data_IF_862834995778
#
_entry.id   IF_862834995778
#
_cell.length_a   1.000
_cell.length_b   1.000
_cell.length_c   1.000
_cell.angle_alpha   90.00
_cell.angle_beta   90.00
_cell.angle_gamma   90.00
#
_symmetry.space_group_name_H-M   'P 1'
#
loop_
_entity.id
_entity.type
_entity.pdbx_description
1 polymer ?
#
# COMPACT_ATOMS: atom_id res chain seq x y z
N UNK A 1 18.64 16.16 12.08
CA UNK A 1 17.64 15.74 12.43
C UNK A 1 18.41 14.47 12.78
N UNK A 2 17.51 13.96 14.40
CA UNK A 2 18.20 12.58 14.33
C UNK A 2 18.02 11.49 14.10
N UNK A 3 18.46 10.54 13.62
CA UNK A 3 18.07 9.34 13.02
C UNK A 3 16.76 8.55 13.57
N UNK A 4 16.29 7.51 13.00
CA UNK A 4 15.60 6.17 13.69
C UNK A 4 16.41 5.13 13.37
N UNK A 5 16.70 4.60 14.69
CA UNK A 5 17.80 3.59 15.07
C UNK A 5 16.77 2.49 15.22
N UNK A 6 16.23 1.72 14.54
CA UNK A 6 15.16 0.60 15.57
C UNK A 6 16.40 -0.21 16.24
N UNK A 7 15.09 -0.85 17.31
CA UNK A 7 15.58 -1.94 18.32
C UNK A 7 14.50 -2.88 18.74
N UNK A 8 15.17 -4.09 18.27
CA UNK A 8 14.19 -5.46 18.32
C UNK A 8 13.46 -4.92 17.33
N UNK A 9 13.59 -4.63 16.22
CA UNK A 9 12.56 -4.48 14.86
C UNK A 9 11.87 -3.63 14.95
N UNK A 10 11.56 -2.63 16.42
CA UNK A 10 11.09 -1.57 16.72
C UNK A 10 11.07 -0.15 16.38
N UNK A 11 10.71 0.95 16.23
CA UNK A 11 11.31 2.59 16.17
C UNK A 11 9.78 3.51 16.41
N UNK A 12 10.15 4.44 17.14
CA UNK A 12 8.87 5.86 16.93
C UNK A 12 9.35 6.83 16.98
N UNK A 13 8.35 7.84 16.47
CA UNK A 13 8.50 9.04 15.86
C UNK A 13 8.66 9.76 16.81
N UNK A 14 8.93 9.32 18.60
CA UNK A 14 9.25 10.67 19.42
C UNK A 14 10.09 11.62 19.55
N UNK A 15 9.63 12.67 19.58
CA UNK A 15 10.78 14.02 19.01
C UNK A 15 11.42 14.09 17.42
N UNK A 16 10.55 13.29 16.22
CA UNK A 16 11.17 13.20 15.49
C UNK A 16 9.80 13.93 14.40
N UNK A 17 10.94 14.54 13.29
CA UNK A 17 9.74 14.74 12.29
C UNK A 17 9.91 14.41 11.01
N UNK A 18 8.82 14.10 9.93
CA UNK A 18 8.77 13.35 8.81
C UNK A 18 9.75 13.92 8.11
N UNK A 19 10.23 13.32 6.97
CA UNK A 19 11.51 13.59 5.92
C UNK A 19 10.88 14.56 5.02
N UNK A 20 9.49 14.24 4.36
CA UNK A 20 8.81 15.37 3.77
C UNK A 20 7.80 15.23 3.82
N UNK A 21 7.23 16.14 4.70
CA UNK A 21 5.57 16.90 5.63
C UNK A 21 5.41 17.30 4.66
N UNK A 22 3.53 17.08 4.57
CA UNK A 22 2.90 17.74 3.81
C UNK A 22 2.17 18.70 4.51
N UNK A 23 1.76 19.99 3.48
CA UNK A 23 0.86 20.86 4.11
C UNK A 23 -0.93 20.53 3.89
N UNK A 24 -1.63 20.57 4.84
CA UNK A 24 -2.70 20.39 4.86
C UNK A 24 -3.72 21.75 5.83
N UNK A 25 -4.09 22.32 4.28
CA UNK A 25 -4.55 23.73 3.81
C UNK A 25 -6.21 23.51 3.87
N UNK A 26 -6.92 22.73 2.99
CA UNK A 26 -8.14 22.86 2.57
C UNK A 26 -8.74 21.60 2.91
N UNK A 27 -9.00 21.17 4.12
CA UNK A 27 -9.46 19.62 4.45
C UNK A 27 -10.47 20.01 5.32
N UNK A 28 -11.70 18.59 5.44
CA UNK A 28 -13.25 19.03 6.27
C UNK A 28 -13.27 17.67 7.32
N UNK A 29 -13.94 17.58 8.16
CA UNK A 29 -14.14 16.81 8.86
C UNK A 29 -15.81 16.12 8.60
N UNK A 30 -15.34 14.71 8.49
CA UNK A 30 -17.18 14.56 8.63
C UNK A 30 -17.68 13.65 9.76
N UNK A 31 -18.45 13.57 10.35
CA UNK A 31 -18.70 12.79 11.47
C UNK A 31 -20.40 11.59 10.84
N UNK A 32 -20.20 10.39 10.38
CA UNK A 32 -21.41 9.30 10.59
C UNK A 32 -21.37 9.15 11.75
N UNK A 33 -21.70 9.72 13.25
CA UNK A 33 -22.70 9.51 14.44
C UNK A 33 -21.51 9.05 15.27
N UNK A 34 -20.57 8.72 15.17
CA UNK A 34 -19.40 9.14 16.09
C UNK A 34 -19.62 9.82 17.28
N UNK A 35 -19.63 9.49 18.77
CA UNK A 35 -19.04 10.07 19.78
C UNK A 35 -17.92 10.48 20.23
N UNK A 36 -17.78 12.08 20.08
CA UNK A 36 -16.39 12.08 20.43
C UNK A 36 -16.55 13.56 20.55
N UNK A 37 -15.84 14.61 20.82
CA UNK A 37 -15.30 15.98 21.10
C UNK A 37 -14.53 16.64 20.06
N UNK A 38 -15.10 16.56 18.87
CA UNK A 38 -14.47 17.04 17.97
C UNK A 38 -13.79 18.02 17.46
N UNK A 39 -13.88 19.39 18.20
CA UNK A 39 -13.01 20.60 18.36
C UNK A 39 -11.52 19.89 18.87
N UNK A 40 -11.80 19.74 19.93
CA UNK A 40 -10.94 18.98 20.76
C UNK A 40 -9.91 17.70 19.77
N UNK A 41 -10.35 16.48 19.09
CA UNK A 41 -10.06 15.91 18.35
C UNK A 41 -9.23 16.51 17.11
N UNK A 42 -9.66 17.52 16.46
CA UNK A 42 -9.15 18.05 15.44
C UNK A 42 -7.86 19.76 16.34
N UNK A 43 -8.02 19.63 17.46
CA UNK A 43 -6.86 20.47 18.03
C UNK A 43 -5.88 19.63 18.47
N UNK A 44 -5.59 18.76 18.76
CA UNK A 44 -4.96 17.11 19.07
C UNK A 44 -4.04 16.96 17.97
N UNK A 45 -4.82 16.65 17.05
CA UNK A 45 -4.43 16.35 15.23
C UNK A 45 -3.58 17.00 14.77
N UNK A 46 -4.11 18.69 15.33
CA UNK A 46 -2.70 19.84 14.65
C UNK A 46 -2.17 19.87 15.28
N UNK A 47 -1.94 19.90 16.62
CA UNK A 47 -0.93 19.68 17.45
C UNK A 47 0.09 18.89 17.33
N UNK A 48 -0.36 17.29 16.78
CA UNK A 48 0.21 16.58 16.79
C UNK A 48 1.05 16.51 15.26
N UNK A 49 0.06 17.09 14.57
CA UNK A 49 0.95 17.13 13.04
C UNK A 49 2.09 18.26 13.36
N UNK A 50 1.72 19.13 13.90
CA UNK A 50 2.91 20.47 14.09
C UNK A 50 4.12 19.77 14.15
N UNK A 51 4.37 18.69 15.64
CA UNK A 51 5.14 18.13 16.31
C UNK A 51 6.26 16.82 15.21
N UNK A 52 5.13 16.59 14.03
CA UNK A 52 5.61 15.83 13.07
C UNK A 52 6.11 16.66 11.85
N UNK A 53 6.58 17.98 11.82
CA UNK A 53 6.47 18.87 10.66
C UNK A 53 5.46 18.95 9.69
N UNK A 54 4.23 18.27 9.88
CA UNK A 54 3.17 18.35 9.15
C UNK A 54 2.30 19.86 9.38
N UNK A 55 1.86 20.97 8.52
CA UNK A 55 1.52 22.17 8.73
C UNK A 55 0.06 21.44 8.44
N UNK A 56 -1.06 21.83 9.59
CA UNK A 56 -2.14 22.03 9.75
C UNK A 56 -3.38 23.09 10.13
N UNK A 57 -3.97 23.65 9.01
CA UNK A 57 -5.03 24.48 9.53
C UNK A 57 -5.86 24.30 9.92
N UNK A 58 -6.76 25.04 10.53
CA UNK A 58 -8.33 24.39 11.04
C UNK A 58 -9.56 23.95 9.64
N UNK A 59 -10.13 22.84 10.07
CA UNK A 59 -10.51 22.37 9.33
C UNK A 59 -11.48 23.44 8.83
N UNK A 60 -11.75 23.29 7.51
CA UNK A 60 -12.63 24.65 6.72
C UNK A 60 -14.25 24.01 7.00
N UNK A 61 -14.82 22.83 7.18
CA UNK A 61 -16.38 22.85 7.90
C UNK A 61 -15.99 21.44 8.09
N UNK A 62 -17.15 21.02 9.67
CA UNK A 62 -16.93 19.76 9.94
C UNK A 62 -18.46 19.60 9.88
N UNK A 63 -18.81 18.92 8.96
CA UNK A 63 -20.09 17.65 8.71
C UNK A 63 -20.38 16.77 9.26
N UNK A 64 -21.50 17.17 10.20
CA UNK A 64 -22.20 16.30 11.26
C UNK A 64 -23.34 15.26 10.14
N UNK A 65 -23.03 13.82 10.35
CA UNK A 65 -24.42 13.55 9.49
C UNK A 65 -25.99 13.69 10.38
N UNK A 66 -26.90 13.92 9.71
CA UNK A 66 -28.11 14.42 10.00
C UNK A 66 -28.95 13.29 10.51
N UNK A 67 -29.77 13.47 11.76
CA UNK A 67 -30.32 12.37 12.42
C UNK A 67 -31.36 11.27 11.94
N UNK A 68 -32.19 12.06 11.03
CA UNK A 68 -32.90 11.57 10.15
C UNK A 68 -32.73 10.80 8.95
N UNK A 69 -30.87 10.40 8.51
CA UNK A 69 -30.28 9.53 7.90
C UNK A 69 -29.93 7.74 8.79
N UNK A 70 -29.79 8.57 10.00
CA UNK A 70 -29.08 7.29 10.64
C UNK A 70 -29.39 5.82 10.27
N UNK A 71 -30.82 5.47 9.94
CA UNK A 71 -31.24 4.14 9.97
C UNK A 71 -31.55 4.31 8.12
N UNK A 72 -30.96 4.86 7.63
CA UNK A 72 -30.98 5.13 6.18
C UNK A 72 -30.36 3.52 5.54
N UNK A 73 -30.23 3.32 4.55
CA UNK A 73 -28.80 2.20 3.83
C UNK A 73 -27.72 3.02 3.88
N UNK A 74 -26.26 2.39 4.26
CA UNK A 74 -24.92 2.98 4.16
C UNK A 74 -24.57 3.95 3.33
N UNK A 75 -25.14 3.42 1.87
CA UNK A 75 -25.06 4.16 0.20
C UNK A 75 -25.52 5.46 0.37
N UNK A 76 -26.88 5.74 1.10
CA UNK A 76 -27.98 6.55 1.07
C UNK A 76 -26.96 7.68 2.44
N UNK A 77 -26.66 7.17 2.83
CA UNK A 77 -26.09 8.13 4.55
C UNK A 77 -24.61 8.66 3.88
N UNK A 78 -24.13 7.57 3.23
CA UNK A 78 -23.02 8.59 2.36
C UNK A 78 -23.34 9.52 1.16
N UNK A 79 -24.67 9.33 0.14
CA UNK A 79 -24.67 10.01 -1.02
C UNK A 79 -25.10 11.52 -0.21
N UNK A 80 -25.87 11.39 0.48
CA UNK A 80 -26.42 12.43 1.59
C UNK A 80 -25.36 13.35 2.50
N UNK A 81 -24.74 12.49 2.48
CA UNK A 81 -23.16 13.28 3.44
C UNK A 81 -22.18 14.01 2.15
N UNK A 82 -22.32 13.60 0.70
CA UNK A 82 -21.93 14.17 -0.15
C UNK A 82 -22.30 15.49 -0.57
N UNK A 83 -23.32 15.21 -0.94
CA UNK A 83 -24.57 16.54 -1.08
C UNK A 83 -24.52 17.58 0.22
N UNK A 84 -24.39 16.94 0.96
CA UNK A 84 -24.25 18.19 2.20
C UNK A 84 -22.80 18.70 2.04
N UNK A 85 -21.18 18.05 1.90
CA UNK A 85 -20.11 18.73 1.14
C UNK A 85 -20.27 19.31 0.00
N UNK A 86 -20.89 19.12 -1.02
CA UNK A 86 -20.98 19.80 -2.28
C UNK A 86 -21.68 21.12 -2.20
N UNK A 87 -22.61 21.34 -1.28
CA UNK A 87 -23.53 22.70 -1.10
C UNK A 87 -22.90 23.77 -0.30
N UNK A 88 -21.70 23.23 0.48
CA UNK A 88 -21.05 24.55 1.74
C UNK A 88 -19.98 24.54 0.71
N UNK A 89 -19.08 23.82 0.30
CA UNK A 89 -18.15 23.71 -0.07
C UNK A 89 -17.83 24.43 -1.41
N UNK A 90 -17.28 25.27 -2.02
CA UNK A 90 -16.44 25.99 -2.94
C UNK A 90 -16.34 25.26 -3.87
N UNK A 91 -15.77 24.21 -3.62
CA UNK A 91 -14.53 23.02 -4.31
C UNK A 91 -14.09 21.83 -3.73
N UNK A 92 -13.54 21.12 -4.42
CA UNK A 92 -13.25 19.81 -3.93
C UNK A 92 -11.89 20.17 -3.06
N UNK A 93 -12.51 19.60 -1.90
CA UNK A 93 -11.26 19.46 -0.43
C UNK A 93 -10.14 18.41 -0.67
N UNK A 94 -8.97 19.41 -0.42
CA UNK A 94 -7.72 18.16 -0.60
C UNK A 94 -7.97 16.92 0.16
N UNK A 95 -8.62 16.64 1.16
CA UNK A 95 -8.38 15.94 2.66
C UNK A 95 -9.83 15.91 2.79
N UNK A 96 -10.37 14.81 3.34
CA UNK A 96 -11.84 14.48 4.18
C UNK A 96 -11.08 13.36 5.42
N UNK A 97 -11.59 14.00 6.90
CA UNK A 97 -10.83 12.86 7.81
C UNK A 97 -12.43 12.55 8.14
N UNK A 98 -12.67 11.31 7.93
CA UNK A 98 -14.08 10.47 8.23
C UNK A 98 -14.05 9.46 10.03
N UNK A 99 -14.90 10.12 10.38
CA UNK A 99 -15.27 10.09 11.50
C UNK A 99 -16.57 8.65 11.69
N UNK A 100 -16.07 7.74 12.35
CA UNK A 100 -16.77 6.54 12.79
C UNK A 100 -17.75 6.11 13.74
N UNK A 101 -18.88 5.51 14.33
CA UNK A 101 -18.86 5.26 15.44
C UNK A 101 -18.80 4.14 15.69
N UNK A 102 -18.55 3.19 15.01
CA UNK A 102 -17.90 1.78 14.73
C UNK A 102 -16.20 1.39 14.74
N UNK A 103 -15.88 0.73 15.58
CA UNK A 103 -14.43 0.79 15.41
C UNK A 103 -14.06 -0.36 14.32
N UNK A 104 -14.86 -1.73 14.31
CA UNK A 104 -14.77 -2.53 13.54
C UNK A 104 -15.47 -3.17 12.23
N UNK A 105 -16.37 -2.68 12.37
CA UNK A 105 -17.65 -3.20 11.50
C UNK A 105 -18.46 -2.39 10.55
N UNK A 106 -18.06 -0.89 10.65
CA UNK A 106 -19.17 0.01 10.55
C UNK A 106 -19.16 -0.07 8.69
N UNK A 107 -20.50 -0.15 8.41
CA UNK A 107 -21.01 -0.37 7.06
C UNK A 107 -20.95 0.91 6.35
N UNK A 108 -20.90 1.70 6.94
CA UNK A 108 -20.69 2.90 6.13
C UNK A 108 -19.41 2.73 5.70
N UNK A 109 -18.24 2.30 6.19
CA UNK A 109 -16.82 2.56 5.39
C UNK A 109 -16.89 1.83 4.21
N UNK A 110 -17.33 0.89 3.35
CA UNK A 110 -16.95 0.49 2.05
C UNK A 110 -17.27 1.16 1.62
N UNK A 111 -19.00 1.49 1.54
CA UNK A 111 -19.66 2.80 0.59
C UNK A 111 -18.93 3.82 0.30
N UNK A 112 -18.51 4.18 1.50
CA UNK A 112 -17.62 5.79 1.71
C UNK A 112 -16.35 5.66 1.19
N UNK A 113 -15.57 4.71 1.33
CA UNK A 113 -14.18 4.24 0.25
C UNK A 113 -14.67 4.50 -1.39
N UNK A 114 -15.56 3.59 -1.46
CA UNK A 114 -15.88 3.32 -3.09
C UNK A 114 -16.23 4.65 -3.24
N UNK A 115 -17.72 5.67 -3.08
CA UNK A 115 -17.81 7.08 -3.14
C UNK A 115 -16.61 7.93 -3.55
N UNK A 116 -15.56 7.93 -2.52
CA UNK A 116 -14.24 9.01 -2.67
C UNK A 116 -13.15 8.01 -3.76
N UNK A 117 -13.23 6.86 -3.85
CA UNK A 117 -11.85 6.18 -4.57
C UNK A 117 -12.85 6.38 -6.10
N UNK A 118 -13.88 5.67 -6.03
CA UNK A 118 -14.24 5.75 -7.79
C UNK A 118 -14.86 7.01 -8.44
N UNK A 119 -15.19 7.53 -7.40
CA UNK A 119 -16.12 8.67 -7.71
C UNK A 119 -15.83 10.36 -8.05
N UNK A 120 -15.29 10.30 -6.93
CA UNK A 120 -14.71 11.44 -6.26
C UNK A 120 -13.28 11.94 -6.08
N UNK A 121 -12.33 11.22 -6.52
CA UNK A 121 -10.79 11.08 -6.34
C UNK A 121 -10.49 11.80 -5.41
N UNK A 122 -11.28 12.09 -3.68
CA UNK A 122 -10.64 12.65 -3.02
C UNK A 122 -10.07 11.56 -1.72
N UNK A 123 -8.90 11.88 -1.43
CA UNK A 123 -8.00 11.33 -0.51
C UNK A 123 -8.75 11.82 1.08
N UNK A 124 -8.99 10.55 1.52
CA UNK A 124 -9.29 10.46 2.79
C UNK A 124 -8.85 9.27 3.82
N UNK A 125 -9.27 9.70 5.32
CA UNK A 125 -8.65 8.52 6.44
C UNK A 125 -10.06 8.46 7.22
N UNK A 126 -10.67 7.69 7.89
CA UNK A 126 -11.25 6.80 8.06
C UNK A 126 -10.84 6.42 10.20
N UNK A 127 -11.33 6.99 10.92
CA UNK A 127 -10.96 6.53 12.60
C UNK A 127 -11.91 6.71 12.97
N UNK A 128 -12.21 5.75 14.02
CA UNK A 128 -13.16 5.57 15.46
C UNK A 128 -12.81 5.94 16.58
N UNK A 129 -12.98 7.15 17.16
CA UNK A 129 -12.59 7.89 17.91
C UNK A 129 -13.01 7.02 19.47
N UNK A 130 -12.53 6.38 20.21
CA UNK A 130 -12.91 5.79 21.17
C UNK A 130 -11.29 5.66 22.36
N UNK A 131 -10.08 5.66 21.91
CA UNK A 131 -9.44 5.77 22.80
C UNK A 131 -7.98 6.60 21.56
N UNK A 132 -8.27 7.62 21.76
CA UNK A 132 -7.29 8.73 20.84
C UNK A 132 -6.42 9.24 22.12
N UNK A 133 -5.24 8.93 21.49
CA UNK A 133 -3.89 9.93 22.44
C UNK A 133 -3.09 10.02 21.39
N UNK A 134 -1.65 10.98 21.49
CA UNK A 134 -0.89 11.29 20.73
C UNK A 134 -0.26 10.58 19.82
N UNK A 135 0.52 9.04 20.23
CA UNK A 135 0.76 8.00 19.81
C UNK A 135 -0.74 7.41 18.50
N UNK A 136 -1.79 7.44 18.81
CA UNK A 136 -2.51 7.20 17.97
C UNK A 136 -3.01 7.98 17.28
N UNK A 137 -2.76 9.81 17.51
CA UNK A 137 -2.93 10.23 16.17
C UNK A 137 -2.05 10.60 15.07
N UNK A 138 -0.72 10.23 16.30
CA UNK A 138 0.89 9.93 14.99
C UNK A 138 0.95 8.76 14.30
N UNK A 139 0.12 7.97 14.34
CA UNK A 139 -0.33 6.71 13.54
C UNK A 139 -1.17 7.43 12.00
N UNK A 140 -2.17 7.94 12.67
CA UNK A 140 -3.11 8.71 11.68
C UNK A 140 -2.21 9.45 10.95
N UNK A 141 -1.62 10.32 11.35
CA UNK A 141 -0.98 11.44 10.57
C UNK A 141 -0.15 10.82 9.78
N UNK A 142 0.97 9.39 10.02
CA UNK A 142 1.91 8.76 9.01
C UNK A 142 0.93 8.62 7.65
N UNK A 143 -0.27 7.65 7.92
CA UNK A 143 -0.98 7.51 7.15
C UNK A 143 -1.52 8.72 6.21
N UNK A 144 -1.94 9.70 6.80
CA UNK A 144 -2.16 10.86 5.83
C UNK A 144 -1.00 11.53 5.30
N UNK A 145 -0.18 12.11 5.98
CA UNK A 145 1.01 12.03 5.25
C UNK A 145 1.58 11.22 3.64
N UNK A 146 1.73 9.94 4.11
CA UNK A 146 1.35 8.88 2.57
C UNK A 146 0.57 9.27 2.01
N UNK A 147 -0.60 9.31 1.95
CA UNK A 147 -1.86 9.51 1.37
C UNK A 147 -1.82 10.78 0.43
N UNK A 148 -1.27 11.79 0.98
CA UNK A 148 -0.77 13.23 0.14
C UNK A 148 0.26 13.58 -0.16
N UNK A 149 0.92 11.95 -0.23
CA UNK A 149 2.10 12.13 -1.08
C UNK A 149 3.80 12.09 -1.03
N UNK A 150 3.72 12.64 0.92
CA UNK A 150 4.70 13.10 1.86
C UNK A 150 5.44 11.50 2.10
N UNK A 151 6.26 11.83 2.82
CA UNK A 151 7.55 10.89 2.51
C UNK A 151 8.01 10.80 4.58
N UNK A 152 7.33 9.52 5.33
CA UNK A 152 7.51 9.87 6.76
C UNK A 152 8.92 9.48 6.93
N UNK A 153 9.57 8.64 6.27
CA UNK A 153 10.82 8.14 6.61
C UNK A 153 11.49 7.19 5.41
N UNK A 154 13.15 7.51 4.99
CA UNK A 154 14.05 7.06 4.19
C UNK A 154 14.87 5.78 5.34
N UNK A 155 15.31 4.92 4.16
CA UNK A 155 16.46 4.52 4.50
C UNK A 155 18.21 5.68 4.39
N UNK A 156 18.37 5.32 5.32
CA UNK A 156 19.95 5.87 5.00
C UNK A 156 20.55 5.50 3.72
N UNK A 157 20.61 4.08 3.55
CA UNK A 157 21.09 3.23 2.38
C UNK A 157 20.76 3.94 1.08
N UNK A 158 19.22 4.30 0.93
CA UNK A 158 18.12 4.94 0.22
C UNK A 158 19.11 6.21 -0.35
N UNK A 159 18.75 7.04 0.64
CA UNK A 159 19.04 8.43 0.66
C UNK A 159 20.64 8.89 0.32
N UNK A 160 21.77 7.77 0.45
CA UNK A 160 22.44 8.18 0.29
C UNK A 160 22.93 7.10 -1.32
N UNK A 161 21.77 6.58 -1.76
CA UNK A 161 21.34 6.27 -3.47
C UNK A 161 22.89 4.59 -3.39
N UNK A 162 23.13 3.93 -2.09
CA UNK A 162 23.84 3.11 -2.19
C UNK A 162 23.04 1.30 -1.91
N UNK A 163 21.82 1.25 -2.59
CA UNK A 163 21.36 0.18 -2.45
C UNK A 163 22.31 -0.71 -3.26
N UNK A 164 22.37 -1.82 -3.15
CA UNK A 164 23.33 -2.56 -3.78
C UNK A 164 22.69 -3.35 -5.04
N UNK A 165 23.30 -2.86 -6.35
CA UNK A 165 22.48 -3.16 -7.85
C UNK A 165 20.86 -2.92 -7.61
N UNK A 166 20.17 -2.16 -7.47
CA UNK A 166 19.08 -0.84 -7.04
C UNK A 166 19.42 0.63 -7.41
N UNK A 167 19.90 0.92 -7.15
CA UNK A 167 20.65 2.15 -6.78
C UNK A 167 21.71 2.66 -7.87
N UNK A 168 21.87 1.79 -8.34
CA UNK A 168 23.40 1.69 -9.73
C UNK A 168 23.18 2.12 -10.97
N UNK A 169 21.57 1.10 -10.86
CA UNK A 169 20.83 0.83 -12.29
C UNK A 169 19.35 1.51 -12.31
N UNK A 170 18.73 1.79 -13.35
CA UNK A 170 17.06 2.19 -13.39
C UNK A 170 16.67 0.84 -12.99
N UNK A 171 16.19 0.62 -12.03
CA UNK A 171 15.47 -0.31 -11.12
C UNK A 171 13.87 -0.13 -11.22
N UNK A 172 13.03 -0.84 -11.28
CA UNK A 172 11.56 -0.61 -10.77
C UNK A 172 11.40 -2.23 -9.91
N UNK A 173 11.08 -2.05 -8.64
CA UNK A 173 10.33 -2.89 -8.02
C UNK A 173 9.06 -3.13 -7.74
N UNK A 174 8.40 -4.58 -8.08
CA UNK A 174 7.01 -4.65 -7.91
C UNK A 174 6.89 -5.51 -6.76
N UNK A 175 5.33 -5.43 -6.49
CA UNK A 175 4.96 -6.30 -5.87
C UNK A 175 3.21 -6.71 -5.97
N UNK A 176 2.78 -8.26 -6.13
CA UNK A 176 2.21 -8.92 -6.47
C UNK A 176 1.53 -9.45 -5.47
N UNK A 177 -0.29 -9.40 -5.08
CA UNK A 177 -0.87 -10.53 -4.74
C UNK A 177 -1.87 -10.85 -4.93
N UNK A 178 -2.78 -11.83 -4.95
CA UNK A 178 -4.21 -12.14 -4.99
C UNK A 178 -5.04 -12.20 -4.23
N UNK A 179 -6.11 -11.56 -3.64
CA UNK A 179 -6.78 -11.65 -2.33
C UNK A 179 -7.86 -12.71 -3.26
N UNK A 180 -8.56 -13.93 -2.78
CA UNK A 180 -9.72 -13.97 -3.17
C UNK A 180 -10.94 -14.49 -1.88
N UNK A 181 -11.80 -13.99 -2.38
CA UNK A 181 -13.44 -14.21 -1.35
C UNK A 181 -13.28 -15.09 0.08
N UNK A 182 -13.91 -14.49 0.61
CA UNK A 182 -14.29 -15.34 2.13
C UNK A 182 -14.34 -16.91 1.80
N UNK A 183 -14.07 -18.19 2.88
CA UNK A 183 -14.48 -19.40 2.16
C UNK A 183 -15.91 -19.58 2.35
N UNK A 184 -15.99 -20.22 1.46
CA UNK A 184 -17.64 -20.60 1.15
C UNK A 184 -18.62 -19.55 0.17
N UNK A 185 -17.88 -18.38 0.02
CA UNK A 185 -18.23 -17.48 -1.03
C UNK A 185 -17.83 -17.94 -2.57
N UNK A 186 -18.29 -19.11 -3.08
CA UNK A 186 -17.35 -19.44 -4.41
C UNK A 186 -17.45 -18.91 -5.84
N UNK A 187 -18.55 -17.34 -5.43
CA UNK A 187 -18.86 -16.55 -6.67
C UNK A 187 -18.23 -15.46 -6.78
N UNK A 188 -17.64 -15.25 -5.61
CA UNK A 188 -16.77 -13.45 -5.19
C UNK A 188 -15.42 -13.72 -6.22
N UNK A 189 -15.32 -12.77 -6.84
CA UNK A 189 -14.08 -13.06 -8.03
C UNK A 189 -12.88 -12.47 -7.41
N UNK A 190 -12.12 -12.96 -7.67
CA UNK A 190 -10.36 -13.12 -6.36
C UNK A 190 -10.45 -11.30 -7.08
N UNK A 191 -9.33 -10.39 -6.31
CA UNK A 191 -8.81 -9.56 -7.08
C UNK A 191 -7.30 -9.41 -7.01
N UNK A 192 -6.76 -9.23 -8.14
CA UNK A 192 -5.39 -8.94 -8.47
C UNK A 192 -4.43 -7.51 -7.88
N UNK A 193 -3.69 -7.13 -6.93
CA UNK A 193 -3.45 -6.05 -6.82
C UNK A 193 -1.45 -6.07 -7.40
N UNK A 194 -1.26 -5.51 -7.90
CA UNK A 194 0.29 -5.23 -8.71
C UNK A 194 0.52 -3.62 -7.90
N UNK A 195 1.53 -3.78 -7.26
CA UNK A 195 2.28 -2.16 -6.86
C UNK A 195 3.82 -2.44 -7.25
N UNK A 196 3.80 -0.76 -7.70
CA UNK A 196 5.46 -0.26 -8.12
C UNK A 196 5.71 0.81 -7.74
N UNK A 197 6.87 0.96 -7.71
CA UNK A 197 7.89 1.53 -7.37
C UNK A 197 7.94 2.64 -8.23
N UNK A 198 7.93 4.40 -7.30
CA UNK A 198 8.06 5.14 -8.52
C UNK A 198 9.33 6.27 -7.56
N UNK A 199 9.86 7.04 -8.89
CA UNK A 199 11.11 8.13 -8.71
C UNK A 199 12.28 7.27 -8.22
N UNK A 200 12.85 6.26 -9.24
CA UNK A 200 14.33 5.85 -8.49
C UNK A 200 15.28 6.76 -8.72
N UNK A 201 16.36 7.49 -8.14
CA UNK A 201 16.50 6.05 -7.18
C UNK A 201 16.36 5.80 -5.65
N UNK A 202 14.99 6.43 -5.52
CA UNK A 202 14.15 5.99 -3.80
C UNK A 202 13.35 4.78 -4.61
N UNK A 203 13.28 4.17 -3.17
CA UNK A 203 12.09 3.02 -3.69
C UNK A 203 11.05 2.95 -2.55
N UNK A 204 10.83 4.50 -1.88
CA UNK A 204 10.07 4.61 -0.95
C UNK A 204 8.21 5.30 -1.29
N UNK A 205 8.36 5.37 -2.82
CA UNK A 205 7.10 5.63 -2.85
C UNK A 205 6.22 5.00 -4.25
N UNK A 206 5.06 4.35 -3.79
CA UNK A 206 4.51 3.16 -4.76
C UNK A 206 3.18 3.78 -5.42
N UNK A 207 2.96 3.27 -6.28
CA UNK A 207 1.50 3.43 -6.92
C UNK A 207 1.05 1.65 -7.29
N UNK A 208 0.12 1.77 -6.91
CA UNK A 208 -1.49 0.44 -6.84
C UNK A 208 -2.23 0.28 -8.00
N UNK A 209 -2.08 -0.42 -9.17
CA UNK A 209 -3.17 -1.12 -9.98
C UNK A 209 -4.05 -2.56 -9.16
N UNK A 210 -5.08 -2.35 -9.88
CA UNK A 210 -6.61 -3.44 -8.95
C UNK A 210 -7.06 -4.27 -10.31
N UNK A 211 -7.14 -5.08 -10.17
CA UNK A 211 -8.06 -6.41 -11.13
C UNK A 211 -8.94 -6.32 -10.52
N UNK A 212 -9.92 -6.83 -10.95
CA UNK A 212 -10.91 -8.09 -10.74
C UNK A 212 -10.40 -9.37 -11.57
N UNK A 213 -10.54 -11.09 -11.21
CA UNK A 213 -10.66 -11.90 -11.57
C UNK A 213 -11.02 -12.95 -11.47
N UNK A 214 -11.51 -14.07 -12.29
CA UNK A 214 -12.13 -15.05 -12.09
C UNK A 214 -11.99 -15.67 -10.52
N UNK A 215 -13.17 -15.95 -10.18
CA UNK A 215 -12.68 -16.64 -8.57
C UNK A 215 -12.00 -17.84 -8.31
N UNK A 216 -11.43 -17.79 -7.44
CA UNK A 216 -10.00 -18.58 -7.15
C UNK A 216 -9.31 -18.88 -7.94
N UNK A 217 -8.60 -17.88 -9.10
CA UNK A 217 -7.78 -17.90 -9.79
C UNK A 217 -6.60 -17.24 -9.32
N UNK A 218 -5.04 -18.02 -9.13
CA UNK A 218 -4.34 -17.61 -7.98
C UNK A 218 -3.38 -16.67 -9.40
N UNK A 219 -3.07 -16.97 -10.36
CA UNK A 219 -2.50 -16.70 -11.22
C UNK A 219 -2.62 -15.02 -11.79
N UNK A 220 -1.76 -14.34 -11.74
CA UNK A 220 -2.78 -12.26 -12.40
C UNK A 220 -2.63 -12.78 -14.09
N UNK A 221 -3.89 -12.71 -14.72
CA UNK A 221 -4.48 -13.12 -15.76
C UNK A 221 -4.35 -12.03 -16.94
N UNK A 222 -4.23 -11.20 -16.25
CA UNK A 222 -4.18 -9.87 -16.75
C UNK A 222 -2.99 -8.77 -16.67
N UNK A 223 -1.29 -9.51 -16.33
CA UNK A 223 -0.54 -8.62 -16.43
C UNK A 223 -0.10 -7.41 -18.09
N UNK A 224 -0.59 -8.57 -18.78
CA UNK A 224 -0.53 -8.18 -20.22
C UNK A 224 -2.03 -8.38 -20.69
N UNK A 225 -2.20 -6.83 -21.49
CA UNK A 225 -3.73 -7.38 -22.10
C UNK A 225 -4.43 -6.21 -23.42
N UNK A 226 -3.15 -6.96 -24.89
CA UNK A 226 -3.27 -6.43 -25.97
C UNK A 226 -4.73 -6.32 -26.08
N UNK A 227 -5.50 -4.61 -26.39
CA UNK A 227 -6.47 -4.20 -26.81
C UNK A 227 -6.88 -4.28 -28.75
N UNK A 228 -5.28 -3.06 -28.74
CA UNK A 228 -5.26 -2.96 -29.75
C UNK A 228 -3.80 -2.72 -30.56
N UNK A 229 -3.19 -2.85 -31.63
CA UNK A 229 -1.85 -2.42 -31.85
C UNK A 229 -0.91 -1.79 -30.84
N UNK A 230 -1.42 -0.52 -30.63
CA UNK A 230 -1.39 0.61 -29.56
C UNK A 230 -1.65 1.13 -28.15
N UNK A 231 -2.71 -0.38 -27.54
CA UNK A 231 -3.09 -0.14 -26.78
C UNK A 231 -3.22 -1.53 -26.05
N UNK A 232 -2.64 -1.71 -24.62
CA UNK A 232 -2.70 -2.48 -23.14
C UNK A 232 -3.44 -2.37 -22.30
N UNK A 233 -4.24 -2.76 -21.79
CA UNK A 233 -5.16 -2.64 -21.10
C UNK A 233 -4.65 -3.19 -19.75
N UNK A 234 -3.06 -4.23 -19.70
CA UNK A 234 -2.80 -4.81 -18.51
C UNK A 234 -2.85 -4.10 -17.08
N UNK A 235 -2.56 -4.79 -16.21
CA UNK A 235 -2.65 -4.15 -15.12
C UNK A 235 -0.74 -3.88 -15.02
N UNK A 236 -0.33 -4.75 -15.17
CA UNK A 236 1.13 -3.71 -15.30
C UNK A 236 1.19 -2.71 -15.99
N UNK A 237 1.94 -1.40 -15.38
CA UNK A 237 2.56 -0.20 -16.07
C UNK A 237 3.47 0.80 -15.95
N UNK A 238 4.10 0.24 -16.62
CA UNK A 238 5.88 1.00 -16.67
C UNK A 238 6.00 2.66 -16.25
N UNK A 239 6.41 3.19 -15.71
CA UNK A 239 6.45 4.28 -15.71
C UNK A 239 6.95 5.14 -16.78
N UNK A 240 6.89 6.73 -17.38
CA UNK A 240 7.21 7.16 -18.85
C UNK A 240 8.77 6.92 -18.65
N UNK A 241 9.49 6.47 -17.46
CA UNK A 241 11.21 6.07 -17.90
C UNK A 241 11.19 4.34 -17.85
N UNK A 242 11.62 3.49 -19.17
CA UNK A 242 12.05 1.84 -19.06
C UNK A 242 13.37 1.83 -18.33
N UNK A 243 12.79 0.95 -17.33
CA UNK A 243 14.07 0.48 -16.25
C UNK A 243 14.62 -0.67 -17.39
N UNK A 244 15.95 -0.55 -16.55
CA UNK A 244 17.20 -1.74 -17.05
C UNK A 244 16.18 -3.05 -16.43
N UNK A 245 15.89 -2.94 -15.32
CA UNK A 245 15.92 -4.38 -14.17
C UNK A 245 14.69 -3.76 -13.64
N UNK A 246 13.76 -5.11 -13.39
CA UNK A 246 12.50 -5.18 -12.27
C UNK A 246 12.56 -6.33 -11.67
N UNK A 247 12.77 -5.87 -10.56
CA UNK A 247 12.64 -6.75 -9.63
C UNK A 247 11.02 -7.00 -8.78
N UNK A 248 10.51 -8.31 -8.91
CA UNK A 248 8.82 -9.01 -8.57
C UNK A 248 9.19 -9.23 -7.72
N UNK A 249 8.73 -9.32 -6.75
CA UNK A 249 8.08 -9.57 -5.14
C UNK A 249 6.45 -10.36 -5.39
N UNK A 250 6.29 -11.26 -5.52
CA UNK A 250 5.41 -12.00 -5.54
C UNK A 250 4.31 -13.12 -4.37
N UNK A 251 3.43 -13.00 -3.96
CA UNK A 251 3.23 -13.27 -2.27
C UNK A 251 1.69 -14.40 -2.91
N UNK A 252 1.87 -15.37 -1.98
CA UNK A 252 0.45 -15.78 -2.43
C UNK A 252 0.37 -16.91 -2.98
N UNK A 253 1.43 -17.63 -3.35
CA UNK A 253 1.82 -18.62 -4.46
C UNK A 253 2.22 -20.28 -3.51
N UNK A 254 2.16 -21.04 -3.69
CA UNK A 254 2.50 -22.31 -3.38
C UNK A 254 3.41 -23.29 -4.18
N UNK A 255 4.89 -23.80 -3.75
CA UNK A 255 5.35 -24.28 -4.52
C UNK A 255 5.27 -24.90 -5.95
N UNK A 256 3.85 -25.55 -5.78
CA UNK A 256 3.46 -26.33 -7.15
C UNK A 256 3.09 -25.48 -8.38
N UNK A 257 3.00 -24.28 -8.24
CA UNK A 257 2.22 -22.69 -9.18
C UNK A 257 3.88 -21.90 -9.51
N UNK A 258 5.33 -22.26 -8.51
CA UNK A 258 6.29 -21.77 -9.43
C UNK A 258 6.46 -21.56 -10.47
N UNK A 259 6.21 -22.54 -11.54
CA UNK A 259 6.61 -22.99 -12.75
C UNK A 259 5.24 -22.19 -13.67
N UNK A 260 4.19 -21.95 -12.84
CA UNK A 260 3.08 -21.08 -13.40
C UNK A 260 3.54 -19.47 -13.07
N UNK A 261 3.86 -19.25 -12.55
CA UNK A 261 4.67 -17.99 -11.83
C UNK A 261 5.78 -17.02 -13.40
N UNK A 262 6.67 -18.55 -13.41
CA UNK A 262 7.04 -18.01 -14.59
C UNK A 262 6.67 -17.95 -16.11
N UNK A 263 6.05 -19.35 -16.37
CA UNK A 263 5.67 -18.80 -17.46
C UNK A 263 4.22 -18.41 -17.77
N UNK A 264 3.56 -18.00 -16.86
CA UNK A 264 2.43 -17.18 -17.18
C UNK A 264 2.79 -15.87 -16.51
N UNK A 265 3.07 -15.07 -15.46
CA UNK A 265 2.91 -14.33 -15.13
C UNK A 265 4.36 -13.08 -15.62
N UNK A 266 5.18 -13.69 -15.44
CA UNK A 266 6.77 -13.11 -15.63
C UNK A 266 6.68 -13.25 -17.34
N UNK A 267 6.31 -14.36 -18.27
CA UNK A 267 6.12 -13.90 -19.58
C UNK A 267 5.33 -13.06 -20.41
N UNK A 268 3.63 -12.97 -19.82
CA UNK A 268 3.54 -11.46 -19.87
C UNK A 268 3.94 -10.26 -19.72
N UNK A 269 4.60 -10.17 -18.64
CA UNK A 269 5.20 -8.61 -18.43
C UNK A 269 6.69 -8.59 -19.42
N UNK A 270 7.20 -9.16 -20.14
CA UNK A 270 8.08 -9.78 -20.95
C UNK A 270 7.50 -9.03 -22.17
N UNK A 271 6.29 -9.90 -22.31
CA UNK A 271 5.08 -9.19 -24.04
C UNK A 271 5.21 -7.83 -23.49
N UNK A 272 4.70 -7.38 -21.82
CA UNK A 272 3.93 -6.30 -21.81
C UNK A 272 5.31 -5.10 -22.47
N UNK A 273 6.73 -5.44 -22.25
CA UNK A 273 7.97 -4.59 -22.36
C UNK A 273 8.25 -4.37 -24.21
N UNK A 274 8.13 -5.92 -24.59
CA UNK A 274 8.44 -5.95 -25.56
C UNK A 274 7.43 -4.84 -26.83
N UNK A 275 6.04 -5.01 -25.98
CA UNK A 275 4.93 -4.14 -26.40
C UNK A 275 5.06 -2.89 -26.65
N UNK A 276 5.29 -2.45 -25.35
CA UNK A 276 5.94 -1.00 -25.14
C UNK A 276 6.68 -0.46 -26.13
N UNK A 277 7.86 -1.14 -26.38
CA UNK A 277 9.41 -1.67 -27.26
C UNK A 277 10.25 -2.25 -27.50
N UNK A 278 9.70 -2.90 -28.61
CA UNK A 278 10.59 -4.05 -29.44
C UNK A 278 12.17 -4.51 -28.74
N UNK A 279 12.74 -3.23 -28.79
CA UNK A 279 14.00 -3.01 -27.94
C UNK A 279 14.48 -3.14 -26.46
N UNK A 280 13.39 -2.96 -26.06
CA UNK A 280 13.21 -2.44 -24.62
C UNK A 280 13.06 -4.21 -23.67
N UNK A 281 14.46 -4.74 -23.42
CA UNK A 281 14.54 -6.17 -22.67
C UNK A 281 15.41 -5.79 -21.53
N UNK A 282 14.17 -5.58 -20.49
CA UNK A 282 15.01 -5.23 -18.96
C UNK A 282 15.48 -6.22 -18.50
N UNK A 283 15.83 -6.73 -17.30
CA UNK A 283 16.46 -7.67 -16.51
C UNK A 283 15.49 -8.23 -15.70
N UNK A 284 15.35 -9.36 -15.09
CA UNK A 284 13.97 -9.74 -14.28
C UNK A 284 14.98 -10.28 -13.66
N UNK A 285 14.07 -10.17 -12.18
CA UNK A 285 14.22 -10.53 -10.90
C UNK A 285 12.83 -11.29 -10.46
N UNK A 286 12.82 -12.59 -10.16
CA UNK A 286 11.46 -13.02 -9.75
C UNK A 286 11.54 -13.48 -8.02
N UNK A 287 11.26 -12.61 -7.20
CA UNK A 287 11.44 -13.49 -5.51
C UNK A 287 9.97 -13.79 -4.96
N UNK A 288 9.65 -15.05 -4.70
CA UNK A 288 8.13 -15.48 -4.20
C UNK A 288 8.48 -15.41 -2.78
N UNK A 289 7.51 -14.71 -1.95
CA UNK A 289 7.47 -14.74 -0.55
C UNK A 289 6.12 -15.36 -0.15
N UNK A 290 6.53 -16.37 0.74
CA UNK A 290 5.53 -17.27 1.30
C UNK A 290 5.56 -16.77 3.31
N UNK A 291 4.56 -16.93 3.57
CA UNK A 291 4.15 -16.92 5.25
C UNK A 291 4.38 -18.36 5.81
N UNK A 292 5.05 -18.63 6.13
CA UNK A 292 5.55 -20.37 6.74
C UNK A 292 5.23 -20.43 8.20
N UNK A 293 5.03 -21.55 8.17
CA UNK A 293 4.34 -22.50 10.03
C UNK A 293 5.99 -22.94 10.33
N UNK A 294 6.66 -22.47 9.85
CA UNK A 294 8.13 -22.93 10.81
C UNK A 294 8.89 -21.52 11.09
N UNK A 295 9.59 -22.16 12.02
CA UNK A 295 9.78 -21.30 14.01
C UNK A 295 11.21 -20.49 13.80
N UNK A 296 11.75 -20.15 12.78
CA UNK A 296 12.92 -19.42 13.29
C UNK A 296 13.52 -18.26 12.19
N UNK A 297 14.02 -17.89 12.94
CA UNK A 297 14.74 -15.86 12.46
C UNK A 297 15.95 -16.29 11.91
N UNK A 298 15.83 -15.84 10.60
CA UNK A 298 16.61 -16.23 9.31
C UNK A 298 17.25 -17.26 9.06
N UNK A 299 17.24 -18.54 8.37
CA UNK A 299 18.04 -20.01 7.86
C UNK A 299 18.12 -19.59 6.50
N UNK A 300 19.63 -20.11 5.81
CA UNK A 300 19.84 -20.38 4.45
C UNK A 300 20.49 -21.15 4.51
N UNK A 301 20.74 -22.14 6.04
CA UNK A 301 21.57 -23.56 5.46
C UNK A 301 20.76 -24.49 6.33
N UNK A 302 20.79 -25.91 5.92
CA UNK A 302 20.25 -27.14 6.46
C UNK A 302 18.22 -27.18 6.06
N UNK A 303 17.80 -26.16 6.32
CA UNK A 303 15.97 -26.45 5.92
C UNK A 303 15.77 -25.96 4.39
N UNK A 304 16.55 -25.15 4.09
CA UNK A 304 16.33 -24.68 2.57
C UNK A 304 16.39 -25.75 1.55
N UNK A 305 16.35 -25.47 0.16
CA UNK A 305 15.95 -26.77 -0.76
C UNK A 305 17.48 -26.62 -1.12
N UNK A 306 18.10 -28.00 -1.75
CA UNK A 306 19.19 -28.53 -1.73
C UNK A 306 20.16 -28.20 -2.96
N UNK A 307 19.03 -27.10 -3.80
CA UNK A 307 19.18 -26.93 -5.14
C UNK A 307 18.38 -25.65 -5.91
N UNK A 308 17.75 -25.15 -4.63
CA UNK A 308 17.07 -23.39 -5.35
C UNK A 308 17.86 -22.85 -4.20
N UNK A 309 17.66 -21.59 -4.70
CA UNK A 309 18.32 -20.12 -4.03
C UNK A 309 17.03 -19.91 -3.26
N UNK A 310 16.90 -20.18 -2.01
CA UNK A 310 15.52 -19.92 -0.90
C UNK A 310 16.29 -19.57 0.05
N UNK A 311 15.85 -18.57 1.36
CA UNK A 311 15.94 -18.41 2.10
C UNK A 311 14.81 -17.76 3.18
N UNK A 312 15.29 -17.96 4.68
CA UNK A 312 14.03 -17.41 5.36
C UNK A 312 14.27 -16.65 5.77
N UNK A 313 12.95 -15.57 6.32
CA UNK A 313 13.57 -14.05 6.66
C UNK A 313 12.72 -14.20 7.78
N UNK A 314 12.73 -13.16 9.03
CA UNK A 314 11.96 -13.14 10.29
C UNK A 314 12.23 -11.74 10.62
N UNK A 315 11.64 -10.78 9.55
CA UNK A 315 12.02 -8.90 9.87
C UNK A 315 11.15 -8.62 10.65
N UNK A 316 10.06 -9.25 11.66
CA UNK A 316 9.32 -8.30 12.47
C UNK A 316 9.39 -9.01 13.38
N UNK A 317 8.98 -7.83 14.85
CA UNK A 317 9.22 -8.42 16.12
C UNK A 317 7.54 -8.95 16.59
N UNK A 318 7.71 -10.32 17.06
CA UNK A 318 6.65 -10.77 17.13
C UNK A 318 6.33 -10.09 18.57
N UNK A 319 4.70 -9.38 18.54
CA UNK A 319 4.20 -8.82 19.79
C UNK A 319 3.73 -9.65 20.74
N UNK A 320 2.55 -10.54 19.92
CA UNK A 320 1.88 -12.06 21.03
C UNK A 320 1.87 -12.92 19.92
N UNK A 321 2.15 -13.91 20.38
CA UNK A 321 2.68 -15.12 20.24
C UNK A 321 3.80 -15.65 19.42
N UNK A 322 3.64 -16.78 18.69
CA UNK A 322 4.83 -17.01 18.07
C UNK A 322 5.31 -16.82 16.62
N UNK A 323 6.48 -16.12 16.43
CA UNK A 323 6.61 -15.10 15.12
C UNK A 323 7.00 -16.15 14.09
N UNK A 324 5.99 -15.44 13.07
CA UNK A 324 6.27 -16.92 11.89
C UNK A 324 6.82 -16.10 10.21
N UNK A 325 8.50 -16.60 10.57
CA UNK A 325 8.95 -16.13 9.00
C UNK A 325 8.28 -16.17 8.06
N UNK A 326 9.03 -15.20 6.90
CA UNK A 326 8.79 -15.40 5.70
C UNK A 326 9.42 -16.12 4.99
N UNK A 327 9.43 -17.21 4.24
CA UNK A 327 10.01 -17.91 3.44
C UNK A 327 9.87 -17.55 1.53
N UNK A 328 11.38 -16.57 1.32
CA UNK A 328 11.56 -16.33 0.47
C UNK A 328 12.38 -17.64 -0.98
N UNK A 329 11.90 -17.51 -1.98
CA UNK A 329 12.57 -18.36 -3.29
C UNK A 329 12.58 -17.31 -4.33
N UNK A 330 13.78 -17.23 -4.62
CA UNK A 330 14.55 -16.55 -6.20
C UNK A 330 14.17 -17.58 -7.17
N UNK A 331 13.31 -17.10 -7.90
CA UNK A 331 12.88 -18.70 -9.09
C UNK A 331 13.11 -17.81 -10.49
N UNK A 332 14.08 -16.62 -10.24
CA UNK A 332 14.71 -16.03 -11.34
C UNK A 332 15.18 -14.81 -11.11
N UNK A 333 16.60 -14.90 -11.64
CA UNK A 333 17.69 -13.95 -11.47
C UNK A 333 18.51 -13.38 -12.51
N UNK A 334 18.29 -12.30 -13.35
CA UNK A 334 19.30 -11.67 -14.83
C UNK A 334 19.61 -10.90 -14.23
N UNK A 335 19.72 -10.39 -12.99
CA UNK A 335 20.24 -9.24 -12.37
C UNK A 335 21.79 -9.77 -11.97
N UNK A 336 21.76 -10.59 -11.26
CA UNK A 336 22.80 -11.58 -10.60
C UNK A 336 23.34 -10.77 -9.22
N UNK A 337 22.45 -11.01 -8.46
CA UNK A 337 22.42 -10.65 -6.76
C UNK A 337 23.11 -11.84 -6.69
N UNK A 338 23.97 -11.58 -5.19
CA UNK A 338 24.52 -12.76 -4.56
C UNK A 338 23.37 -13.19 -3.40
N UNK A 339 23.45 -13.74 -2.68
CA UNK A 339 22.57 -14.12 -1.47
C UNK A 339 22.72 -13.41 -0.42
N UNK A 340 24.06 -12.53 -0.38
CA UNK A 340 23.75 -11.41 0.87
C UNK A 340 23.34 -10.07 0.41
N UNK A 341 22.94 -9.97 -1.00
CA UNK A 341 22.74 -8.61 -1.57
C UNK A 341 21.12 -8.77 -1.53
N UNK A 342 19.85 -9.87 -1.83
CA UNK A 342 18.74 -10.34 -1.62
C UNK A 342 18.18 -10.31 -0.49
#
# INVERSE_FOLDING_TARGET
MGGLCPSRGRWNFNRKQLVEPVKLERWVVVNFSARCRMEKLCEDLIRCGQMKGISITRPYEVFQERTEYRNAPPTVRVDKMFEMIKSRLPGTPQFILCLLSDRKNSDVYGPWKMKNLSESGIVTQCIAPTRVNDQYLTNVLLKINAKLGGINSLLTIEHTSNIPLVSQVPTLIIGMDVSHGSPGRSDVPSIAAVVSSRHWPLISKYQAAIRTQSPKMEMVDSLFKKVYDTEDKGIFRSSRKKPEQIIIFRDGVSESQFNQVLNIELEQMIEACKFLDEKWAPKFMVVVAQRTMTRRSVIDTGICHPRNNDFYMCAHAGMIGITRPTHYHVLYDEIGFSADDV
#
